data_IF_322305289357
#
_entry.id   IF_322305289357
#
_cell.length_a   1.000
_cell.length_b   1.000
_cell.length_c   1.000
_cell.angle_alpha   90.00
_cell.angle_beta   90.00
_cell.angle_gamma   90.00
#
_symmetry.space_group_name_H-M   'P 1'
#
loop_
_entity.id
_entity.type
_entity.pdbx_description
1 polymer ?
#
# COMPACT_ATOMS: atom_id res chain seq x y z
N UNK A 1 15.69 5.51 4.39
CA UNK A 1 14.64 6.08 3.10
C UNK A 1 14.53 7.43 3.15
N UNK A 2 13.86 8.01 2.08
CA UNK A 2 13.92 9.64 1.97
C UNK A 2 12.41 9.85 2.44
N UNK A 3 12.05 10.84 3.39
CA UNK A 3 10.85 11.08 3.94
C UNK A 3 9.87 11.72 2.63
N UNK A 4 8.70 11.46 2.89
CA UNK A 4 7.97 12.27 2.02
C UNK A 4 7.94 13.71 2.77
N UNK A 5 8.01 14.79 1.95
CA UNK A 5 7.29 15.99 2.60
C UNK A 5 6.01 17.01 1.77
N UNK A 6 5.32 17.03 2.74
CA UNK A 6 3.94 17.62 2.24
C UNK A 6 4.58 19.74 1.90
N UNK A 7 4.11 19.69 0.76
CA UNK A 7 4.37 21.03 0.03
C UNK A 7 3.61 21.97 0.06
N UNK A 8 3.54 22.88 0.35
CA UNK A 8 2.18 23.41 -0.16
C UNK A 8 2.93 25.14 -0.63
N UNK A 9 2.86 25.10 -1.88
CA UNK A 9 3.77 26.38 -2.81
C UNK A 9 5.33 25.98 -2.39
N UNK A 10 6.01 26.84 -2.18
CA UNK A 10 7.36 26.49 -1.16
C UNK A 10 7.69 26.32 0.58
N UNK A 11 6.56 25.92 1.06
CA UNK A 11 6.88 25.90 2.47
C UNK A 11 6.29 24.10 2.45
N UNK A 12 7.28 23.64 3.35
CA UNK A 12 6.86 22.46 3.72
C UNK A 12 6.02 22.50 4.97
N UNK A 13 4.65 22.16 4.80
CA UNK A 13 3.58 21.65 5.79
C UNK A 13 3.69 20.30 6.92
N UNK A 14 4.44 19.52 6.40
CA UNK A 14 4.23 18.31 6.83
C UNK A 14 5.26 17.41 6.58
N UNK A 15 5.55 16.17 7.00
CA UNK A 15 6.45 15.02 6.68
C UNK A 15 6.27 13.64 7.23
N UNK A 16 6.11 12.90 6.08
CA UNK A 16 6.21 11.53 6.44
C UNK A 16 7.06 10.21 6.34
N UNK A 17 7.40 9.83 6.90
CA UNK A 17 8.15 8.68 7.41
C UNK A 17 7.87 7.09 6.99
N UNK A 18 6.54 7.28 7.55
CA UNK A 18 6.11 6.07 6.95
C UNK A 18 4.53 5.70 6.88
N UNK A 19 3.57 4.54 6.21
CA UNK A 19 2.55 4.74 6.02
C UNK A 19 1.38 5.56 6.77
N UNK A 20 1.56 5.35 8.31
CA UNK A 20 0.85 6.14 9.34
C UNK A 20 1.00 7.38 9.24
N UNK A 21 2.25 7.66 9.50
CA UNK A 21 2.32 9.53 9.71
C UNK A 21 2.17 9.97 8.28
N UNK A 22 2.08 9.24 6.54
CA UNK A 22 1.84 9.76 5.65
C UNK A 22 -0.05 9.84 5.94
N UNK A 23 -0.75 8.52 6.75
CA UNK A 23 -2.54 8.85 6.67
C UNK A 23 -2.37 10.05 7.57
N UNK A 24 -2.14 9.98 8.68
CA UNK A 24 -2.18 11.61 9.84
C UNK A 24 -1.91 12.68 8.70
N UNK A 25 -0.83 12.93 7.72
CA UNK A 25 -0.53 13.84 7.00
C UNK A 25 -1.45 14.23 6.29
N UNK A 26 -2.59 13.38 5.48
CA UNK A 26 -3.29 13.35 4.72
C UNK A 26 -4.57 13.40 5.18
N UNK A 27 -5.18 13.09 6.41
CA UNK A 27 -6.14 13.60 6.99
C UNK A 27 -6.02 15.54 7.88
N UNK A 28 -4.49 15.40 8.29
CA UNK A 28 -4.98 16.82 9.40
C UNK A 28 -4.45 17.66 8.37
N UNK A 29 -3.37 17.83 7.38
CA UNK A 29 -3.18 18.96 6.81
C UNK A 29 -3.83 19.50 5.66
N UNK A 30 -3.22 20.58 4.82
CA UNK A 30 -4.19 21.22 3.97
C UNK A 30 -4.35 20.43 3.33
N UNK A 31 -5.50 20.61 2.47
CA UNK A 31 -6.24 19.73 1.87
C UNK A 31 -6.24 20.32 0.55
N UNK A 32 -6.21 21.51 0.08
CA UNK A 32 -5.66 21.58 -1.50
C UNK A 32 -4.00 20.85 -1.65
N UNK A 33 -3.17 21.35 -0.50
CA UNK A 33 -1.56 20.20 -0.93
C UNK A 33 -2.00 19.52 -1.09
N UNK A 34 -2.96 18.32 -0.02
CA UNK A 34 -3.28 16.65 -0.30
C UNK A 34 -3.22 16.62 -1.49
N UNK A 35 -4.52 17.01 -1.97
CA UNK A 35 -5.25 16.78 -3.47
C UNK A 35 -4.15 17.14 -4.57
N UNK A 36 -3.04 17.81 -4.27
CA UNK A 36 -2.27 18.59 -5.65
C UNK A 36 -1.53 17.17 -5.57
N UNK A 37 -0.57 16.97 -4.20
CA UNK A 37 0.10 15.89 -4.14
C UNK A 37 -0.94 14.02 -4.71
N UNK A 38 -1.51 13.75 -4.39
CA UNK A 38 -2.49 12.81 -4.55
C UNK A 38 -2.47 12.96 -6.35
N UNK A 39 -2.88 13.80 -6.69
CA UNK A 39 -3.26 14.29 -8.26
C UNK A 39 -2.13 13.95 -9.56
N UNK A 40 -0.77 15.01 -8.94
CA UNK A 40 0.33 14.58 -9.32
C UNK A 40 0.95 13.48 -9.47
N UNK A 41 0.72 12.19 -8.68
CA UNK A 41 1.18 11.28 -8.11
C UNK A 41 2.46 11.20 -7.49
N UNK A 42 2.81 12.16 -6.33
CA UNK A 42 3.71 12.50 -5.34
C UNK A 42 3.92 11.95 -4.44
N UNK A 43 2.92 11.20 -3.52
CA UNK A 43 2.46 9.82 -2.91
C UNK A 43 2.67 8.79 -3.61
N UNK A 44 2.14 8.13 -4.45
CA UNK A 44 2.37 7.20 -5.36
C UNK A 44 3.41 6.81 -5.76
N UNK A 45 4.60 7.44 -6.26
CA UNK A 45 6.30 7.60 -6.51
C UNK A 45 7.01 7.64 -5.69
N UNK A 46 6.96 8.04 -3.86
CA UNK A 46 7.24 7.62 -2.83
C UNK A 46 6.92 6.02 -2.11
N UNK A 47 5.51 6.25 -2.82
CA UNK A 47 5.28 4.72 -2.26
C UNK A 47 6.21 3.53 -2.64
N UNK A 48 5.94 4.04 -4.08
CA UNK A 48 7.17 2.90 -4.82
C UNK A 48 8.35 2.74 -4.55
N UNK A 49 8.87 4.02 -4.29
CA UNK A 49 10.15 4.27 -3.50
C UNK A 49 10.37 3.46 -2.57
N UNK A 50 9.68 3.71 -1.29
CA UNK A 50 9.95 2.78 -0.13
C UNK A 50 9.33 1.35 0.16
N UNK A 51 9.21 0.67 -1.28
CA UNK A 51 8.86 -0.84 -1.43
C UNK A 51 7.28 -0.74 -1.38
N UNK A 52 6.30 0.07 -1.37
CA UNK A 52 4.90 -0.08 -0.55
C UNK A 52 4.35 -0.21 -1.61
N UNK A 53 4.57 -0.61 -2.85
CA UNK A 53 4.08 -1.19 -4.09
C UNK A 53 2.62 -1.57 -4.58
N UNK A 54 1.57 -2.18 -3.30
CA UNK A 54 0.67 -2.57 -3.29
C UNK A 54 -0.26 -1.44 -3.01
N UNK A 55 -0.14 -0.79 -1.90
CA UNK A 55 -0.77 0.97 -1.65
C UNK A 55 -0.13 1.53 -2.56
N UNK A 56 0.63 1.49 -3.37
CA UNK A 56 1.19 2.73 -4.33
C UNK A 56 -0.22 2.40 -5.57
N UNK A 57 0.03 1.17 -5.87
CA UNK A 57 -1.22 0.46 -6.97
C UNK A 57 -2.82 1.02 -6.48
N UNK A 58 -3.24 0.76 -5.64
CA UNK A 58 -4.25 1.37 -4.79
C UNK A 58 -4.53 2.55 -4.79
N UNK A 59 -3.57 3.21 -4.67
CA UNK A 59 -3.75 5.12 -5.00
C UNK A 59 -3.62 5.78 -5.81
N UNK A 60 -3.31 4.85 -6.98
CA UNK A 60 -3.00 5.13 -8.89
C UNK A 60 -4.19 5.92 -8.84
N UNK A 61 -4.45 7.32 -9.08
CA UNK A 61 -5.27 8.02 -9.61
C UNK A 61 -6.51 8.43 -8.62
N UNK A 62 -6.30 8.02 -7.73
CA UNK A 62 -7.25 8.90 -6.47
C UNK A 62 -6.53 10.32 -6.38
N UNK A 63 -7.51 11.28 -6.45
CA UNK A 63 -7.70 12.68 -6.22
C UNK A 63 -7.98 12.85 -4.85
N UNK A 64 -9.28 12.32 -4.65
CA UNK A 64 -9.87 12.69 -3.41
C UNK A 64 -8.94 12.32 -2.00
N UNK A 65 -8.50 13.10 -0.81
CA UNK A 65 -8.22 12.76 0.55
C UNK A 65 -8.75 11.70 1.28
N UNK A 66 -9.76 11.74 1.56
CA UNK A 66 -10.86 10.61 2.11
C UNK A 66 -11.00 9.49 1.10
N UNK A 67 -10.91 9.30 0.14
CA UNK A 67 -10.90 8.19 -0.64
C UNK A 67 -9.08 7.32 -0.52
N UNK A 68 -8.17 8.15 -0.67
CA UNK A 68 -7.14 8.04 -0.50
C UNK A 68 -6.52 7.25 1.32
N UNK A 69 -6.92 8.28 2.47
CA UNK A 69 -7.36 7.61 3.38
C UNK A 69 -8.41 6.05 3.40
N UNK A 70 -8.78 6.20 3.28
CA UNK A 70 -9.65 4.47 3.06
C UNK A 70 -8.91 3.90 2.44
N UNK A 71 -8.50 4.08 1.34
CA UNK A 71 -7.32 2.76 0.75
C UNK A 71 -6.08 2.28 1.44
N UNK A 72 -5.57 3.48 1.91
CA UNK A 72 -4.30 3.44 2.98
C UNK A 72 -5.11 2.31 4.29
N UNK A 73 -6.36 2.28 5.06
CA UNK A 73 -6.85 1.31 6.07
C UNK A 73 -6.86 0.52 5.80
N UNK A 74 -7.41 0.10 4.44
CA UNK A 74 -7.74 -1.09 3.93
C UNK A 74 -6.91 -2.01 3.35
N UNK A 75 -5.54 -1.30 3.00
CA UNK A 75 -4.35 -1.73 2.97
C UNK A 75 -4.08 -2.08 4.03
N UNK A 76 -3.90 -1.62 5.17
CA UNK A 76 -3.39 -1.96 6.43
C UNK A 76 -4.18 -3.47 7.07
N UNK A 77 -5.32 -3.45 6.40
CA UNK A 77 -6.20 -4.52 7.03
C UNK A 77 -5.76 -5.68 6.41
N UNK A 78 -5.08 -5.62 5.26
CA UNK A 78 -4.76 -6.40 4.43
C UNK A 78 -3.47 -7.00 4.50
N UNK A 79 -2.87 -6.43 4.78
CA UNK A 79 -0.98 -6.29 5.35
C UNK A 79 -1.35 -7.27 6.77
N UNK A 80 -1.94 -6.99 7.54
CA UNK A 80 -2.11 -7.37 8.75
C UNK A 80 -2.77 -9.20 8.56
N UNK A 81 -3.80 -9.36 7.91
CA UNK A 81 -4.22 -10.75 7.73
C UNK A 81 -3.32 -10.95 6.88
N UNK A 82 -2.40 -11.08 5.85
CA UNK A 82 -1.56 -11.79 5.27
C UNK A 82 -0.31 -12.25 6.22
N UNK A 83 0.07 -11.38 7.00
CA UNK A 83 1.22 -11.63 8.22
C UNK A 83 0.51 -12.38 9.21
N UNK A 84 -0.73 -13.13 9.24
CA UNK A 84 -1.24 -13.44 10.46
C UNK A 84 -1.90 -15.35 9.36
N UNK A 85 -1.51 -15.18 8.75
CA UNK A 85 -1.76 -16.66 8.01
C UNK A 85 -0.44 -17.36 8.17
N UNK A 86 -1.05 -19.16 8.60
CA UNK A 86 0.03 -19.62 9.00
C UNK A 86 0.45 -20.26 7.35
N UNK A 87 1.94 -19.95 7.64
CA UNK A 87 2.54 -20.34 6.00
C UNK A 87 2.48 -21.73 5.83
N UNK A 88 1.44 -22.88 5.80
CA UNK A 88 1.41 -24.33 4.99
C UNK A 88 1.84 -24.43 3.44
N UNK A 89 3.17 -24.46 3.30
CA UNK A 89 3.87 -25.05 1.87
C UNK A 89 3.03 -26.38 1.98
N UNK A 90 1.77 -26.80 2.33
CA UNK A 90 1.96 -28.39 1.41
C UNK A 90 1.85 -28.65 -0.11
N UNK A 91 3.33 -28.80 -0.61
CA UNK A 91 3.43 -29.32 -1.52
C UNK A 91 2.58 -31.07 -1.63
N UNK A 92 1.62 -31.06 -1.93
CA UNK A 92 0.58 -32.44 -1.72
C UNK A 92 1.29 -32.73 -3.56
N UNK A 93 2.71 -33.75 -3.82
CA UNK A 93 3.05 -34.40 -4.80
C UNK A 93 1.76 -35.49 -4.78
N UNK A 94 1.16 -35.44 -5.29
CA UNK A 94 0.13 -36.84 -5.75
C UNK A 94 1.01 -37.69 -6.78
N UNK A 95 1.41 -38.55 -5.92
CA UNK A 95 2.23 -39.95 -6.54
C UNK A 95 0.63 -40.79 -7.04
N UNK A 96 0.48 -40.84 -8.43
CA UNK A 96 -0.17 -41.90 -8.94
C UNK A 96 0.41 -43.50 -8.64
N UNK A 97 -0.30 -44.25 -8.12
CA UNK A 97 -0.40 -45.91 -8.12
C UNK A 97 -1.20 -45.57 -9.25
N UNK A 98 -0.42 -46.89 -10.28
CA UNK A 98 -1.28 -47.52 -11.54
C UNK A 98 -1.46 -48.81 -10.53
N UNK A 99 -2.08 -49.34 -11.20
CA UNK A 99 -2.74 -51.13 -10.35
C UNK A 99 -2.32 -51.64 -11.56
N UNK A 100 -1.30 -52.98 -11.99
CA UNK A 100 -1.48 -53.82 -13.33
C UNK A 100 -2.40 -54.59 -12.74
N UNK A 101 -3.60 -55.03 -13.35
CA UNK A 101 -3.89 -56.01 -13.45
C UNK A 101 -4.06 -56.94 -14.20
N UNK A 102 -2.99 -58.19 -13.95
CA UNK A 102 -2.78 -59.34 -14.87
C UNK A 102 -3.68 -60.24 -15.15
N UNK A 103 -4.80 -60.17 -16.23
CA UNK A 103 -5.28 -61.65 -16.94
C UNK A 103 -4.43 -62.95 -17.37
#
# INVERSE_FOLDING_TARGET
MEPFYFKSYDKTIGIAHDIKELEYGIANLDQEAVKYHLKEGHIVNWLNYIGEKGLAEMLKGVTDPKEAISRIKEYEVLKNSIYKLPTKSNKHSSKKKYYKFNY
#
